data_IF_920917393294
#
_entry.id   IF_920917393294
#
_cell.length_a   1.000
_cell.length_b   1.000
_cell.length_c   1.000
_cell.angle_alpha   90.00
_cell.angle_beta   90.00
_cell.angle_gamma   90.00
#
_symmetry.space_group_name_H-M   'P 1'
#
loop_
_entity.id
_entity.type
_entity.pdbx_description
1 polymer ?
#
# COMPACT_ATOMS: atom_id res chain seq x y z
N UNK A 1 12.89 10.74 10.16
CA UNK A 1 14.51 10.61 9.65
C UNK A 1 15.35 9.25 10.33
N UNK A 2 14.70 8.02 10.63
CA UNK A 2 15.69 7.35 11.28
C UNK A 2 15.79 6.06 10.36
N UNK A 3 14.95 5.73 9.42
CA UNK A 3 15.10 5.10 8.25
C UNK A 3 15.95 5.66 7.55
N UNK A 4 15.98 6.82 6.99
CA UNK A 4 17.07 7.18 5.94
C UNK A 4 18.26 7.07 6.46
N UNK A 5 19.23 6.76 7.45
CA UNK A 5 20.01 6.78 7.60
C UNK A 5 20.69 5.09 7.19
N UNK A 6 19.95 4.45 6.79
CA UNK A 6 20.23 3.30 6.37
C UNK A 6 20.36 3.17 4.64
N UNK A 7 20.21 3.96 4.39
CA UNK A 7 20.23 4.49 2.90
C UNK A 7 21.40 4.83 2.13
N UNK A 8 22.13 4.11 0.87
CA UNK A 8 23.34 4.50 0.51
C UNK A 8 23.06 6.03 0.26
N UNK A 9 24.34 6.79 0.96
CA UNK A 9 24.17 8.48 1.24
C UNK A 9 24.96 8.91 0.14
N UNK A 10 26.18 8.09 -1.14
CA UNK A 10 26.58 8.34 -1.99
C UNK A 10 26.99 7.38 -3.03
N UNK A 11 27.16 8.25 -4.57
CA UNK A 11 26.90 7.33 -5.41
C UNK A 11 28.16 5.96 -5.55
N UNK A 12 29.02 6.40 -4.29
CA UNK A 12 29.94 5.10 -4.45
C UNK A 12 29.67 3.88 -3.29
N UNK A 13 29.15 4.36 -2.45
CA UNK A 13 28.18 3.27 -1.74
C UNK A 13 27.13 2.81 -2.12
N UNK A 14 26.33 3.40 -2.88
CA UNK A 14 25.65 2.48 -4.21
C UNK A 14 25.89 1.81 -4.96
N UNK A 15 27.13 2.03 -5.64
CA UNK A 15 27.64 1.30 -6.38
C UNK A 15 28.06 0.12 -5.89
N UNK A 16 29.18 0.35 -4.80
CA UNK A 16 29.62 -0.85 -4.01
C UNK A 16 28.51 -1.89 -3.66
N UNK A 17 27.39 -1.22 -3.15
CA UNK A 17 26.36 -2.58 -2.74
C UNK A 17 25.34 -3.20 -3.87
N UNK A 18 25.27 -2.23 -4.59
CA UNK A 18 24.60 -2.85 -6.10
C UNK A 18 25.58 -4.25 -6.55
N UNK A 19 26.70 -3.93 -6.23
CA UNK A 19 28.05 -4.56 -7.52
C UNK A 19 28.01 -5.68 -6.41
N UNK A 20 28.19 -5.95 -5.16
CA UNK A 20 28.21 -7.10 -4.12
C UNK A 20 26.78 -7.51 -3.89
N UNK A 21 25.65 -6.54 -4.09
CA UNK A 21 24.04 -7.53 -4.26
C UNK A 21 24.20 -8.18 -5.47
N UNK A 22 24.05 -8.13 -6.57
CA UNK A 22 24.44 -8.73 -7.60
C UNK A 22 25.40 -10.14 -8.03
N UNK A 23 26.25 -9.65 -7.14
CA UNK A 23 27.07 -11.06 -7.04
C UNK A 23 26.82 -12.16 -5.94
N UNK A 24 26.20 -11.47 -4.60
CA UNK A 24 25.94 -12.46 -3.86
C UNK A 24 24.82 -13.22 -4.34
N UNK A 25 24.11 -12.70 -4.97
CA UNK A 25 22.48 -13.19 -5.45
C UNK A 25 21.79 -13.91 -4.09
N UNK A 26 21.90 -12.81 -3.02
CA UNK A 26 21.27 -13.76 -1.51
C UNK A 26 19.42 -13.24 -1.69
N UNK A 27 18.94 -13.83 -1.48
CA UNK A 27 17.07 -13.35 -1.33
C UNK A 27 16.97 -12.55 -0.50
N UNK A 28 17.72 -12.43 0.87
CA UNK A 28 17.59 -11.03 1.92
C UNK A 28 18.15 -10.05 1.28
N UNK A 29 19.16 -10.05 1.21
CA UNK A 29 19.97 -9.03 0.38
C UNK A 29 19.13 -8.15 -0.57
N UNK A 30 18.43 -8.74 -1.75
CA UNK A 30 17.56 -8.72 -2.90
C UNK A 30 16.13 -7.79 -1.83
N UNK A 31 15.68 -8.38 -1.30
CA UNK A 31 14.29 -7.79 0.07
C UNK A 31 14.99 -6.49 0.09
N UNK A 32 16.71 -6.11 0.57
CA UNK A 32 16.87 -5.35 1.51
C UNK A 32 16.87 -3.78 0.53
N UNK A 33 17.51 -4.52 -0.78
CA UNK A 33 17.16 -2.89 -1.89
C UNK A 33 15.71 -2.68 -2.21
N UNK A 34 15.01 -3.78 -3.02
CA UNK A 34 13.55 -3.59 -2.47
C UNK A 34 12.96 -2.55 -1.36
N UNK A 35 13.01 -2.96 -0.10
CA UNK A 35 12.87 -1.58 0.73
C UNK A 35 13.45 -0.38 0.39
N UNK A 36 14.35 -0.20 -0.03
CA UNK A 36 15.13 1.10 -0.01
C UNK A 36 14.62 1.65 -1.20
N UNK A 37 14.31 1.48 -2.16
CA UNK A 37 13.34 1.51 -3.68
C UNK A 37 11.99 2.03 -3.29
N UNK A 38 10.93 0.88 -2.66
CA UNK A 38 9.99 1.34 -1.94
C UNK A 38 9.85 2.36 -1.15
N UNK A 39 10.49 2.43 -0.28
CA UNK A 39 10.62 3.23 0.59
C UNK A 39 10.85 5.17 0.23
N UNK A 40 11.63 4.91 -0.66
CA UNK A 40 12.18 5.85 -1.24
C UNK A 40 10.64 6.70 -2.21
N UNK A 41 10.17 5.12 -3.12
CA UNK A 41 9.14 5.89 -3.97
C UNK A 41 7.90 6.54 -2.55
N UNK A 42 7.72 5.88 -1.83
CA UNK A 42 6.74 6.73 -0.59
C UNK A 42 6.75 7.54 -0.31
N UNK A 43 8.17 8.32 -0.05
CA UNK A 43 8.38 9.79 0.13
C UNK A 43 7.58 10.56 -0.96
N UNK A 44 7.09 10.31 -1.92
CA UNK A 44 5.87 11.16 -3.11
C UNK A 44 4.97 11.00 -2.76
N UNK A 45 4.59 9.39 -3.07
CA UNK A 45 3.54 9.05 -2.99
C UNK A 45 2.22 9.20 -1.65
N UNK A 46 2.92 8.36 -0.48
CA UNK A 46 2.50 8.66 0.48
C UNK A 46 1.73 9.97 1.10
N UNK A 47 2.51 10.79 1.09
CA UNK A 47 2.26 12.47 1.43
C UNK A 47 0.97 12.94 0.78
N UNK A 48 0.79 12.29 -0.33
CA UNK A 48 -0.30 12.96 -1.34
C UNK A 48 -1.94 12.35 -1.02
N UNK A 49 -1.39 10.84 -0.54
CA UNK A 49 -2.47 10.54 -0.32
C UNK A 49 -3.04 10.53 1.34
N UNK A 50 -1.93 10.65 1.84
CA UNK A 50 -2.63 11.25 3.47
C UNK A 50 -2.71 12.63 3.56
N UNK A 51 -2.41 13.48 2.56
CA UNK A 51 -2.65 14.88 2.57
C UNK A 51 -4.28 15.30 2.61
N UNK A 52 -4.34 14.13 1.46
CA UNK A 52 -6.02 14.46 1.22
C UNK A 52 -6.81 13.81 1.95
N UNK A 53 -6.65 12.74 2.63
CA UNK A 53 -7.34 12.19 3.49
C UNK A 53 -7.75 12.87 5.18
N UNK A 54 -6.56 13.55 4.95
CA UNK A 54 -6.27 14.52 6.60
C UNK A 54 -7.34 16.05 5.99
N UNK A 55 -7.23 16.40 5.21
CA UNK A 55 -8.00 17.40 4.17
C UNK A 55 -9.39 17.69 3.78
N UNK A 56 -9.64 16.71 3.49
CA UNK A 56 -11.20 15.96 3.23
C UNK A 56 -11.74 14.83 3.76
N UNK A 57 -11.60 14.89 4.99
CA UNK A 57 -12.11 13.60 5.84
C UNK A 57 -13.56 13.39 5.51
N UNK A 58 -14.49 14.62 5.12
CA UNK A 58 -15.99 14.64 4.50
C UNK A 58 -16.34 13.71 3.36
N UNK A 59 -15.04 13.90 2.54
CA UNK A 59 -15.23 13.22 1.27
C UNK A 59 -14.75 11.45 1.01
N UNK A 60 -14.50 11.18 2.32
CA UNK A 60 -14.94 9.46 2.46
C UNK A 60 -15.77 8.81 2.12
N UNK A 61 -16.68 7.94 1.46
CA UNK A 61 -17.45 7.09 1.18
C UNK A 61 -17.83 6.76 -0.09
N UNK A 62 -18.64 5.92 -0.41
CA UNK A 62 -18.76 5.28 -1.33
C UNK A 62 -18.40 5.96 -3.21
N UNK A 63 -19.07 7.16 -3.00
CA UNK A 63 -19.02 7.81 -4.18
C UNK A 63 -17.85 8.57 -3.96
N UNK A 64 -17.51 9.28 -2.99
CA UNK A 64 -16.71 10.53 -2.43
C UNK A 64 -15.19 9.69 -3.19
N UNK A 65 -15.15 8.70 -2.94
CA UNK A 65 -13.94 7.99 -2.90
C UNK A 65 -13.56 7.51 -4.52
N UNK A 66 -14.52 6.65 -4.89
CA UNK A 66 -14.61 6.72 -6.21
C UNK A 66 -14.50 7.90 -7.10
N UNK A 67 -15.35 8.67 -7.00
CA UNK A 67 -14.64 9.80 -7.89
C UNK A 67 -13.39 10.59 -7.33
N UNK A 68 -12.87 10.28 -6.11
CA UNK A 68 -11.65 10.83 -5.82
C UNK A 68 -10.39 9.71 -7.11
N UNK A 69 -10.56 8.29 -6.91
CA UNK A 69 -9.86 7.78 -7.55
C UNK A 69 -9.93 7.57 -9.15
N UNK A 70 -11.10 7.82 -9.79
CA UNK A 70 -11.32 8.08 -11.08
C UNK A 70 -11.27 9.73 -11.94
N UNK A 71 -12.70 10.02 -11.36
CA UNK A 71 -12.86 11.51 -11.77
C UNK A 71 -11.89 12.43 -11.03
N UNK A 72 -10.79 12.82 -10.36
CA UNK A 72 -10.08 12.80 -9.50
C UNK A 72 -8.43 12.67 -9.79
N UNK A 73 -8.75 11.54 -10.62
CA UNK A 73 -7.73 11.31 -11.18
C UNK A 73 -6.52 9.99 -10.11
N UNK A 74 -6.93 9.99 -8.94
CA UNK A 74 -6.09 9.38 -7.91
C UNK A 74 -5.71 7.49 -7.83
N UNK A 75 -5.98 7.06 -9.52
CA UNK A 75 -6.04 5.81 -9.27
C UNK A 75 -4.62 5.46 -9.92
N UNK A 76 -3.77 6.04 -10.60
CA UNK A 76 -2.30 5.89 -10.85
C UNK A 76 -1.31 5.35 -9.77
N UNK A 77 -1.56 6.63 -8.59
CA UNK A 77 -0.90 6.80 -7.67
C UNK A 77 -1.37 5.64 -6.20
N UNK A 78 -2.63 5.14 -6.69
CA UNK A 78 -3.21 3.95 -5.70
C UNK A 78 -2.46 3.01 -5.89
N UNK A 79 -2.53 2.62 -6.92
CA UNK A 79 -1.70 1.44 -8.02
C UNK A 79 -0.51 1.21 -7.67
N UNK A 80 0.33 2.61 -7.42
CA UNK A 80 2.05 3.00 -7.62
C UNK A 80 2.01 2.66 -5.76
N UNK A 81 1.09 3.14 -5.34
CA UNK A 81 1.08 3.18 -3.59
C UNK A 81 1.44 1.98 -3.13
N UNK A 82 -0.07 1.33 -3.30
CA UNK A 82 -0.21 -0.07 -3.12
C UNK A 82 0.40 -1.16 -3.70
N UNK A 83 1.44 -0.71 -4.81
CA UNK A 83 2.30 -2.13 -4.72
C UNK A 83 3.61 -1.47 -3.63
N UNK A 84 4.04 -0.34 -3.96
CA UNK A 84 5.31 0.11 -2.23
C UNK A 84 5.04 -0.41 -1.51
N UNK A 85 3.68 0.41 -0.59
CA UNK A 85 3.49 0.08 0.90
C UNK A 85 3.75 -1.20 1.02
N UNK A 86 2.73 -2.00 0.03
CA UNK A 86 2.44 -3.88 0.78
C UNK A 86 3.79 -4.50 1.25
N UNK A 87 4.53 -4.07 -0.32
CA UNK A 87 6.28 -4.74 -0.55
C UNK A 87 6.92 -4.15 0.90
N UNK A 88 6.93 -3.01 0.49
CA UNK A 88 8.01 -2.07 2.46
C UNK A 88 7.10 -2.88 3.26
N UNK A 89 5.98 -2.99 3.89
CA UNK A 89 5.78 -3.20 5.01
C UNK A 89 5.59 -4.63 5.56
N UNK A 90 5.40 -5.46 4.32
CA UNK A 90 5.32 -7.05 4.62
C UNK A 90 6.88 -7.50 4.45
N UNK A 91 8.01 -7.29 3.95
CA UNK A 91 9.40 -7.04 3.79
C UNK A 91 10.13 -6.81 5.23
N UNK A 92 9.54 -5.46 5.84
CA UNK A 92 9.96 -4.70 6.75
C UNK A 92 9.61 -5.58 8.22
N UNK A 93 8.41 -6.34 7.84
CA UNK A 93 7.44 -7.37 9.41
C UNK A 93 8.45 -8.70 9.11
N UNK A 94 8.56 -9.05 8.56
CA UNK A 94 10.29 -10.43 7.99
C UNK A 94 11.44 -9.85 8.88
N UNK A 95 11.46 -8.81 8.35
CA UNK A 95 13.10 -8.53 8.64
C UNK A 95 13.39 -8.02 10.27
N UNK A 96 12.09 -7.43 10.62
CA UNK A 96 11.84 -7.24 12.24
C UNK A 96 11.85 -8.85 13.04
N UNK A 97 10.65 -9.74 12.40
CA UNK A 97 10.96 -10.37 12.89
C UNK A 97 12.28 -11.84 13.30
N UNK A 98 13.10 -11.41 12.23
CA UNK A 98 14.23 -11.98 11.77
C UNK A 98 15.13 -11.41 13.19
N UNK A 99 15.18 -10.00 12.81
CA UNK A 99 16.11 -8.88 13.40
C UNK A 99 16.27 -9.11 14.70
N UNK A 100 15.27 -9.26 15.35
CA UNK A 100 15.06 -9.23 16.90
C UNK A 100 15.04 -10.76 17.82
N UNK A 101 14.65 -12.00 16.40
CA UNK A 101 14.48 -13.12 16.95
C UNK A 101 12.87 -13.86 17.64
N UNK A 102 12.35 -13.01 17.46
CA UNK A 102 11.03 -13.13 17.96
C UNK A 102 10.08 -14.78 18.13
N UNK A 103 10.81 -15.52 17.31
CA UNK A 103 9.90 -16.83 16.83
C UNK A 103 10.96 -17.78 16.69
N UNK A 104 12.55 -17.55 16.43
CA UNK A 104 13.90 -18.45 16.37
C UNK A 104 13.32 -19.91 17.15
N UNK A 105 12.75 -20.03 18.14
CA UNK A 105 12.56 -21.28 18.84
C UNK A 105 13.94 -21.88 19.23
N UNK A 106 13.84 -23.71 18.53
CA UNK A 106 15.10 -24.68 18.65
C UNK A 106 15.25 -24.40 17.35
N UNK A 107 14.40 -24.16 15.96
CA UNK A 107 15.49 -24.34 15.02
C UNK A 107 15.32 -22.84 13.97
N UNK A 108 16.07 -21.52 14.39
CA UNK A 108 16.16 -20.61 13.80
C UNK A 108 15.85 -20.70 11.99
N UNK A 109 16.44 -22.01 11.33
CA UNK A 109 16.00 -22.06 10.27
C UNK A 109 15.21 -22.42 9.78
N UNK A 110 14.73 -23.24 10.56
CA UNK A 110 12.81 -23.46 9.87
C UNK A 110 12.11 -22.21 10.39
N UNK A 111 12.45 -21.65 11.06
CA UNK A 111 11.09 -20.38 11.49
C UNK A 111 11.72 -19.08 10.36
N UNK A 112 12.94 -18.68 10.18
CA UNK A 112 13.16 -17.99 9.04
C UNK A 112 12.54 -18.58 7.68
N UNK A 113 12.22 -19.82 7.70
CA UNK A 113 11.75 -20.33 6.42
C UNK A 113 10.57 -19.74 6.31
N UNK A 114 9.31 -20.67 7.59
CA UNK A 114 8.48 -20.11 8.03
C UNK A 114 8.17 -18.65 7.80
N UNK A 115 8.68 -17.90 8.63
CA UNK A 115 8.15 -16.23 7.92
C UNK A 115 8.41 -15.63 6.82
N UNK A 116 9.21 -16.53 5.71
CA UNK A 116 9.39 -15.62 4.54
C UNK A 116 8.10 -16.61 3.85
N UNK A 117 7.85 -17.55 4.11
CA UNK A 117 6.62 -18.54 3.12
C UNK A 117 5.37 -17.24 3.73
N UNK A 118 5.25 -17.00 4.93
CA UNK A 118 4.25 -16.15 5.64
C UNK A 118 4.23 -14.39 5.15
N UNK A 119 5.61 -13.97 4.86
CA UNK A 119 5.49 -12.67 4.42
C UNK A 119 5.14 -13.11 2.54
N UNK A 120 5.34 -13.76 1.98
CA UNK A 120 4.86 -13.86 0.50
C UNK A 120 3.66 -14.11 0.46
N UNK A 121 2.99 -14.74 1.10
CA UNK A 121 1.21 -14.79 1.79
C UNK A 121 0.90 -14.02 1.61
N UNK A 122 1.06 -13.08 3.03
CA UNK A 122 0.43 -11.83 2.78
C UNK A 122 0.94 -10.62 1.50
N UNK A 123 2.07 -10.47 1.20
CA UNK A 123 1.98 -9.91 0.32
C UNK A 123 1.18 -10.27 -0.88
N UNK A 124 0.85 -11.73 -1.64
CA UNK A 124 0.33 -11.98 -2.19
C UNK A 124 -1.25 -11.82 -2.08
N UNK A 125 -1.55 -12.08 -0.76
CA UNK A 125 -3.21 -12.25 -0.28
C UNK A 125 -3.61 -10.49 0.02
N UNK A 126 -2.61 -9.66 0.07
CA UNK A 126 -3.30 -7.69 0.44
C UNK A 126 -3.29 -7.16 -1.01
N UNK A 127 -1.85 -7.85 -2.00
CA UNK A 127 -1.84 -7.20 -3.28
C UNK A 127 -3.11 -8.05 -3.67
N UNK A 128 -3.78 -8.73 -4.17
CA UNK A 128 -4.89 -9.19 -4.09
C UNK A 128 -6.06 -8.64 -3.84
N UNK A 129 -6.48 -8.56 -2.78
CA UNK A 129 -7.61 -7.91 -1.87
C UNK A 129 -7.41 -6.46 -2.60
N UNK A 130 -5.82 -5.89 -2.45
CA UNK A 130 -5.87 -4.25 -2.56
C UNK A 130 -6.39 -3.97 -3.78
N UNK A 131 -6.27 -4.81 -5.28
CA UNK A 131 -6.22 -4.63 -6.44
C UNK A 131 -7.70 -5.08 -6.58
N UNK A 132 -8.27 -5.70 -6.33
CA UNK A 132 -9.77 -6.31 -6.11
C UNK A 132 -10.60 -4.70 -5.87
N UNK A 133 -10.22 -4.28 -4.32
CA UNK A 133 -10.79 -3.04 -4.05
C UNK A 133 -10.70 -1.63 -4.64
N UNK A 134 -9.48 -1.69 -5.46
CA UNK A 134 -8.98 -0.75 -6.52
C UNK A 134 -10.34 -0.76 -7.81
N UNK A 135 -9.89 -2.09 -8.28
CA UNK A 135 -10.67 -2.31 -9.43
C UNK A 135 -12.34 -2.22 -8.99
N UNK A 136 -13.00 -2.09 -7.77
CA UNK A 136 -14.21 -1.94 -7.43
C UNK A 136 -14.01 -0.79 -7.33
N UNK A 137 -13.42 0.08 -6.59
CA UNK A 137 -13.19 2.17 -6.95
C UNK A 137 -13.24 2.64 -8.08
N UNK A 138 -12.64 2.34 -9.03
CA UNK A 138 -12.39 2.29 -10.44
C UNK A 138 -13.80 1.94 -11.20
N UNK A 139 -14.58 0.93 -11.12
CA UNK A 139 -15.94 0.57 -11.64
C UNK A 139 -16.66 1.86 -11.07
N UNK A 140 -16.80 1.91 -9.76
CA UNK A 140 -17.71 2.85 -9.68
C UNK A 140 -17.72 4.18 -10.12
N UNK A 141 -16.58 4.72 -10.04
CA UNK A 141 -16.30 5.92 -10.61
C UNK A 141 -16.10 6.29 -11.87
N UNK A 142 -15.79 4.52 -12.76
CA UNK A 142 -16.48 4.99 -14.26
C UNK A 142 -18.07 4.98 -14.30
N UNK A 143 -18.46 4.47 -13.36
CA UNK A 143 -20.38 4.48 -13.19
C UNK A 143 -21.03 5.79 -13.00
N UNK A 144 -20.34 6.57 -11.80
CA UNK A 144 -20.88 7.75 -11.01
C UNK A 144 -20.13 8.90 -11.80
N UNK A 145 -19.08 8.84 -13.17
CA UNK A 145 -18.55 10.13 -13.54
C UNK A 145 -19.61 11.08 -13.82
N UNK A 146 -20.54 10.59 -14.49
CA UNK A 146 -21.84 11.82 -14.64
C UNK A 146 -22.50 12.66 -13.81
N UNK A 147 -22.41 11.69 -12.77
CA UNK A 147 -22.72 12.77 -11.07
C UNK A 147 -21.64 13.07 -10.46
N UNK A 148 -20.39 13.16 -10.83
CA UNK A 148 -19.55 13.20 -9.55
C UNK A 148 -19.66 14.74 -9.32
N UNK A 149 -19.45 13.89 -7.15
CA UNK A 149 -20.43 14.79 -6.46
C UNK A 149 -21.22 14.65 -5.38
N UNK A 150 -21.93 13.96 -6.30
CA UNK A 150 -23.35 13.58 -5.62
C UNK A 150 -23.15 12.22 -3.97
N UNK A 151 -23.76 13.15 -3.20
CA UNK A 151 -23.52 12.01 -2.28
C UNK A 151 -24.59 10.68 -2.26
N UNK A 152 -23.89 9.57 -1.83
CA UNK A 152 -24.12 8.67 -1.51
C UNK A 152 -25.39 8.00 -0.17
N UNK A 153 -26.24 7.77 -0.96
CA UNK A 153 -27.62 7.42 0.00
C UNK A 153 -27.61 5.92 0.29
N UNK A 154 -27.38 5.73 1.46
CA UNK A 154 -27.86 4.14 1.67
C UNK A 154 -29.41 3.91 0.68
N UNK A 155 -29.51 2.25 0.04
CA UNK A 155 -30.51 2.07 0.09
C UNK A 155 -31.91 2.14 1.57
N UNK A 156 -31.36 1.79 2.64
CA UNK A 156 -32.31 1.96 4.15
C UNK A 156 -33.02 2.99 4.34
N UNK A 157 -32.03 4.37 3.89
CA UNK A 157 -32.27 5.73 4.12
C UNK A 157 -33.48 6.20 2.85
N UNK A 158 -33.52 5.83 1.21
CA UNK A 158 -34.21 6.01 0.23
C UNK A 158 -35.70 5.53 0.57
N UNK A 159 -36.01 5.01 1.19
CA UNK A 159 -37.76 4.72 1.61
C UNK A 159 -38.56 5.37 2.65
N UNK A 160 -37.59 5.99 3.65
CA UNK A 160 -37.95 7.17 4.42
C UNK A 160 -37.83 8.57 3.73
N UNK A 161 -37.27 8.81 2.94
CA UNK A 161 -36.75 9.79 2.52
C UNK A 161 -38.21 10.31 0.76
N UNK A 162 -38.54 8.76 0.26
CA UNK A 162 -39.62 9.34 -0.35
C UNK A 162 -40.74 9.01 0.16
N UNK A 163 -41.04 8.54 1.49
CA UNK A 163 -42.15 8.61 2.15
C UNK A 163 -42.41 10.61 2.95
N UNK A 164 -41.12 11.19 3.24
CA UNK A 164 -40.95 12.25 3.40
C UNK A 164 -41.26 12.99 2.50
N UNK A 165 -40.95 13.00 1.28
CA UNK A 165 -41.33 14.05 0.35
C UNK A 165 -42.73 13.90 -0.39
N UNK A 166 -43.39 12.54 0.26
CA UNK A 166 -44.90 12.35 -0.54
C UNK A 166 -45.85 13.61 0.67
N UNK A 167 -45.25 13.91 2.06
CA UNK A 167 -46.50 14.65 2.98
C UNK A 167 -46.32 15.99 2.57
#
# INVERSE_FOLDING_TARGET
LLALRKFPADWRQYRIAATHGSRLRHGDTVLWFVQVATGFAMFFLAPVHLYAMFMHPDLIGPYASADRVWTGGFWPLYLALLFAVEVHGSVGLYRLAVKWGWFEGGDARASRRRLKIAMWGLIAFLLTLGLTTLMAEIRMGVEHAPRAGERYVPTWQRGVTAAEEAR
#
